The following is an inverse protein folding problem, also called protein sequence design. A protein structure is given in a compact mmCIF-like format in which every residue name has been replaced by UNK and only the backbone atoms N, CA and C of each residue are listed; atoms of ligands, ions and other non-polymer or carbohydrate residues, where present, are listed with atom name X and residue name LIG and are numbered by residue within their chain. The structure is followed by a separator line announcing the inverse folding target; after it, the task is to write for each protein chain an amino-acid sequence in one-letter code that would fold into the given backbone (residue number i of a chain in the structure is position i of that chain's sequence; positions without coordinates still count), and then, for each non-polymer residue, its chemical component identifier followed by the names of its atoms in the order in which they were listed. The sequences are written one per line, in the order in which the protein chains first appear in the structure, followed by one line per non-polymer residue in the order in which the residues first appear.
data_IF_978281754583
#
_entry.id   IF_978281754583
#
_cell.length_a   1.000
_cell.length_b   1.000
_cell.length_c   1.000
_cell.angle_alpha   90.00
_cell.angle_beta   90.00
_cell.angle_gamma   90.00
#
_symmetry.space_group_name_H-M   'P 1'
#
loop_
_entity.id
_entity.type
_entity.pdbx_description
1 polymer ?
#
# COMPACT_ATOMS: atom_id res chain seq x y z
N UNK A 1 -30.27 18.10 7.46
CA UNK A 1 -29.10 17.40 7.77
C UNK A 1 -30.06 15.65 7.48
N UNK A 2 -29.24 15.32 6.45
CA UNK A 2 -29.12 13.65 6.31
C UNK A 2 -28.00 13.40 6.55
N UNK A 3 -28.27 11.60 6.90
CA UNK A 3 -27.14 10.91 7.11
C UNK A 3 -27.22 9.96 6.39
N UNK A 4 -26.18 9.12 5.75
CA UNK A 4 -26.13 8.50 4.44
C UNK A 4 -25.10 7.41 5.16
N UNK A 5 -25.31 6.04 5.19
CA UNK A 5 -24.86 5.13 5.59
C UNK A 5 -24.51 3.74 4.14
N UNK A 6 -23.53 3.16 4.14
CA UNK A 6 -22.57 2.32 3.56
C UNK A 6 -22.40 1.29 3.72
N UNK A 7 -23.32 -0.08 3.72
CA UNK A 7 -22.61 -1.33 4.13
C UNK A 7 -21.29 -1.57 3.32
N UNK A 8 -20.16 -1.98 3.86
CA UNK A 8 -19.29 -2.93 3.35
C UNK A 8 -19.15 -3.86 3.40
N UNK A 9 -19.48 -4.97 2.81
CA UNK A 9 -19.65 -6.34 2.63
C UNK A 9 -18.51 -7.22 2.53
N UNK A 10 -17.62 -7.04 2.48
CA UNK A 10 -16.38 -7.61 2.13
C UNK A 10 -14.84 -6.90 2.93
N UNK A 11 -13.77 -7.20 3.67
CA UNK A 11 -12.56 -7.21 3.45
C UNK A 11 -12.06 -6.83 2.26
N UNK A 12 -10.54 -6.47 1.73
CA UNK A 12 -10.13 -6.16 0.82
C UNK A 12 -9.16 -7.51 0.96
N UNK A 13 -9.21 -8.41 1.69
CA UNK A 13 -8.59 -9.44 1.59
C UNK A 13 -8.85 -10.45 0.61
N UNK A 14 -10.75 -10.57 0.41
CA UNK A 14 -11.11 -11.54 -0.58
C UNK A 14 -10.83 -11.50 -2.17
N UNK A 15 -10.17 -10.47 -2.40
CA UNK A 15 -9.55 -9.91 -3.74
C UNK A 15 -8.38 -9.25 -4.15
N UNK A 16 -7.43 -10.45 -4.12
CA UNK A 16 -5.94 -9.73 -3.94
C UNK A 16 -5.79 -9.31 -5.00
N UNK A 17 -6.02 -9.99 -6.28
CA UNK A 17 -6.20 -9.46 -7.51
C UNK A 17 -6.27 -8.07 -7.67
N UNK A 18 -7.76 -7.66 -7.26
CA UNK A 18 -7.75 -6.36 -7.22
C UNK A 18 -7.13 -5.18 -6.58
N UNK A 19 -6.09 -5.67 -5.44
CA UNK A 19 -5.26 -5.17 -4.78
C UNK A 19 -3.62 -5.15 -5.44
N UNK A 20 -3.48 -5.95 -6.20
CA UNK A 20 -2.28 -6.18 -7.28
C UNK A 20 -2.17 -5.78 -8.43
N UNK A 21 -3.32 -5.30 -9.18
CA UNK A 21 -3.69 -4.73 -10.36
C UNK A 21 -3.04 -3.82 -10.84
N UNK A 22 -2.90 -2.24 -9.66
CA UNK A 22 -2.36 -1.22 -9.74
C UNK A 22 -1.23 -0.69 -8.75
N UNK A 23 -0.51 -1.95 -8.22
CA UNK A 23 0.84 -1.93 -7.39
C UNK A 23 1.79 -1.79 -8.26
N UNK A 24 3.02 -0.69 -8.12
CA UNK A 24 3.85 0.00 -8.49
C UNK A 24 4.82 -1.71 -8.35
N UNK A 25 6.38 -1.38 -9.02
CA UNK A 25 7.11 -2.32 -8.99
C UNK A 25 7.93 -2.04 -7.21
N UNK A 26 8.50 -3.07 -6.62
CA UNK A 26 9.35 -2.85 -5.42
C UNK A 26 10.72 -2.28 -5.29
N UNK A 27 11.14 -1.14 -5.39
CA UNK A 27 12.46 -0.51 -5.54
C UNK A 27 13.50 -1.07 -4.88
N UNK A 28 14.46 -2.10 -5.77
CA UNK A 28 15.27 -2.69 -5.44
C UNK A 28 16.32 -1.72 -4.69
N UNK A 29 17.13 -1.85 -3.58
CA UNK A 29 18.15 -0.87 -3.06
C UNK A 29 19.09 -2.32 -2.00
N UNK A 30 20.23 -1.93 -2.51
CA UNK A 30 21.83 -2.40 -1.24
C UNK A 30 21.26 -2.83 0.46
N UNK A 31 21.35 -4.11 0.64
CA UNK A 31 21.21 -4.54 2.02
C UNK A 31 22.02 -3.57 3.15
N UNK A 32 21.92 -2.45 3.07
CA UNK A 32 22.69 -1.10 3.42
C UNK A 32 21.34 -0.60 4.35
N UNK A 33 21.32 -0.38 5.67
CA UNK A 33 20.62 1.07 6.28
C UNK A 33 20.50 2.85 5.88
N UNK A 34 21.68 2.65 5.92
CA UNK A 34 22.08 4.25 5.19
C UNK A 34 20.54 4.14 3.59
N UNK A 35 21.57 3.64 2.52
CA UNK A 35 20.79 3.70 1.92
C UNK A 35 19.14 3.62 2.04
N UNK A 36 19.05 2.35 2.72
CA UNK A 36 17.62 2.40 3.07
C UNK A 36 16.55 4.01 3.85
N UNK A 37 17.37 4.35 4.63
CA UNK A 37 16.85 5.66 4.86
C UNK A 37 16.85 6.67 4.68
N UNK A 38 17.92 6.79 3.17
CA UNK A 38 17.96 7.96 2.09
C UNK A 38 16.69 7.55 1.26
N UNK A 39 16.80 6.68 0.77
CA UNK A 39 15.77 6.00 0.05
C UNK A 39 13.83 6.66 0.14
N UNK A 40 14.05 6.55 1.29
CA UNK A 40 12.63 6.49 2.53
C UNK A 40 12.55 7.81 2.87
N UNK A 41 13.81 8.64 2.98
CA UNK A 41 13.58 10.26 3.62
C UNK A 41 13.80 10.20 5.01
N UNK A 42 14.11 9.75 5.32
CA UNK A 42 14.12 9.33 6.44
C UNK A 42 16.10 9.40 7.80
N UNK A 43 16.46 10.66 6.52
CA UNK A 43 18.19 11.06 7.07
C UNK A 43 17.99 12.20 7.52
#
# INVERSE_FOLDING_TARGET
DKRVVCIITGNGLKDADAALRDTGSFTQLPPDLAAVEHALGLG
#
